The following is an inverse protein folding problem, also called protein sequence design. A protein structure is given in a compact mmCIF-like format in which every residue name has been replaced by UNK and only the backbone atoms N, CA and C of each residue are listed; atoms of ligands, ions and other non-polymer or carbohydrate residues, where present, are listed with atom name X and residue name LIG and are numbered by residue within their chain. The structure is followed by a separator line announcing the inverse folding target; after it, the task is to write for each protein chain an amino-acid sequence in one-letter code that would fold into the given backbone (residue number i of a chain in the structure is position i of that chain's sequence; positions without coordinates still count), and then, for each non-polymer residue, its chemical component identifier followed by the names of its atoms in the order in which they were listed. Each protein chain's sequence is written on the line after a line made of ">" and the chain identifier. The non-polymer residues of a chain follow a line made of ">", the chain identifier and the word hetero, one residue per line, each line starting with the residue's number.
data_IF_815935592124
#
_entry.id   IF_815935592124
#
_cell.length_a   1.000
_cell.length_b   1.000
_cell.length_c   1.000
_cell.angle_alpha   90.00
_cell.angle_beta   90.00
_cell.angle_gamma   90.00
#
_symmetry.space_group_name_H-M   'P 1'
#
loop_
_entity.id
_entity.type
_entity.pdbx_description
1 polymer ?
#
# COMPACT_ATOMS: atom_id res chain seq x y z
N UNK A 1 3.95 -15.19 -12.95
CA UNK A 1 3.04 -15.44 -11.98
C UNK A 1 3.01 -13.98 -11.26
N UNK A 2 1.87 -13.60 -10.59
CA UNK A 2 1.87 -12.10 -9.56
C UNK A 2 2.07 -12.87 -8.30
N UNK A 3 3.20 -12.17 -7.50
CA UNK A 3 3.02 -12.50 -6.94
C UNK A 3 3.56 -11.23 -5.42
N UNK A 4 3.29 -11.06 -4.38
CA UNK A 4 3.73 -10.05 -3.66
C UNK A 4 5.15 -10.42 -2.97
N UNK A 5 5.82 -9.36 -2.86
CA UNK A 5 7.87 -9.56 -2.66
C UNK A 5 7.92 -8.60 -1.42
N UNK A 6 7.07 -7.25 -1.00
CA UNK A 6 7.06 -6.70 0.02
C UNK A 6 5.77 -5.93 0.68
N UNK A 7 6.19 -5.25 1.92
CA UNK A 7 5.07 -4.85 2.51
C UNK A 7 6.11 -3.32 2.82
N UNK A 8 5.16 -2.74 2.85
CA UNK A 8 5.81 -1.47 3.57
C UNK A 8 4.57 -0.93 4.68
N UNK A 9 5.00 -0.28 6.17
CA UNK A 9 4.21 0.14 7.35
C UNK A 9 4.40 1.72 7.04
N UNK A 10 3.65 2.23 7.03
CA UNK A 10 3.12 3.96 6.66
C UNK A 10 3.43 4.50 8.00
N UNK A 11 4.07 5.28 9.18
CA UNK A 11 3.24 5.69 10.20
C UNK A 11 3.30 7.22 9.97
N UNK A 12 2.08 8.15 11.05
CA UNK A 12 2.48 9.85 10.87
C UNK A 12 3.46 9.68 12.73
N UNK A 13 4.58 10.72 11.61
CA UNK A 13 5.17 10.98 12.42
C UNK A 13 6.84 10.18 12.92
N UNK A 14 7.88 10.37 13.22
CA UNK A 14 9.13 9.69 13.37
C UNK A 14 9.34 9.16 14.43
N UNK A 15 8.97 9.62 15.28
CA UNK A 15 9.14 9.49 17.38
C UNK A 15 8.75 8.14 17.73
N UNK A 16 7.31 6.82 17.10
CA UNK A 16 7.39 6.69 18.00
C UNK A 16 8.27 4.64 18.56
N UNK A 17 8.46 4.88 19.61
CA UNK A 17 9.73 3.64 19.80
C UNK A 17 8.95 2.21 19.85
N UNK A 18 7.94 1.75 19.58
CA UNK A 18 7.04 0.57 19.56
C UNK A 18 6.10 1.24 18.81
N UNK A 19 5.93 -0.15 17.78
CA UNK A 19 5.56 -0.10 16.17
C UNK A 19 3.96 -0.48 16.63
N UNK A 20 3.21 0.82 16.41
CA UNK A 20 1.70 1.15 16.99
C UNK A 20 1.22 0.41 15.70
N UNK A 21 -0.41 0.75 15.72
CA UNK A 21 -0.88 0.51 14.45
C UNK A 21 -0.63 1.05 12.95
N UNK A 22 0.13 0.89 11.70
CA UNK A 22 0.49 1.75 10.80
C UNK A 22 -0.99 2.29 10.20
N UNK A 23 -0.69 3.59 9.60
CA UNK A 23 -1.35 4.61 9.20
C UNK A 23 -2.21 3.59 7.83
N UNK A 24 -1.00 3.58 7.41
CA UNK A 24 -1.05 2.32 5.78
C UNK A 24 -0.31 1.63 5.83
N UNK A 25 -0.70 0.16 5.04
CA UNK A 25 0.41 -0.52 4.60
C UNK A 25 -0.07 -0.82 3.23
N UNK A 26 1.31 -1.03 2.49
CA UNK A 26 0.99 -0.99 1.16
C UNK A 26 1.78 -2.67 0.63
N UNK A 27 1.19 -2.99 0.26
CA UNK A 27 1.61 -4.38 -0.47
C UNK A 27 2.08 -4.16 -1.80
N UNK A 28 3.54 -4.69 -2.37
CA UNK A 28 4.56 -4.70 -3.33
C UNK A 28 4.54 -5.93 -3.99
N UNK A 29 3.87 -6.12 -5.35
CA UNK A 29 3.99 -6.77 -6.04
C UNK A 29 4.61 -7.28 -7.53
N UNK A 30 4.71 -8.27 -8.00
CA UNK A 30 5.74 -7.99 -9.20
C UNK A 30 5.20 -9.46 -9.88
N UNK A 31 4.76 -8.91 -11.50
CA UNK A 31 4.08 -10.14 -12.14
C UNK A 31 4.04 -9.75 -13.48
N UNK A 32 5.06 -9.44 -14.13
CA UNK A 32 5.87 -8.58 -15.28
C UNK A 32 5.79 -7.51 -15.40
N UNK A 33 5.30 -6.28 -13.73
CA UNK A 33 5.49 -5.30 -13.68
C UNK A 33 4.94 -5.06 -12.21
N UNK A 34 6.17 -3.88 -11.88
CA UNK A 34 6.02 -4.34 -10.30
C UNK A 34 4.59 -3.08 -9.95
N UNK A 35 3.48 -3.37 -8.96
CA UNK A 35 2.84 -2.79 -8.41
C UNK A 35 2.35 -2.67 -7.05
N UNK A 36 1.72 -1.34 -6.39
CA UNK A 36 1.86 -0.89 -5.13
C UNK A 36 0.43 -1.28 -5.16
N UNK A 37 -0.14 -1.63 -3.99
CA UNK A 37 -1.70 -1.80 -3.09
C UNK A 37 -2.33 -1.63 -1.99
N UNK A 38 -2.97 -0.77 -1.23
CA UNK A 38 -3.41 -0.32 -0.47
C UNK A 38 -3.32 -1.70 0.33
N UNK A 39 -3.59 -1.84 2.07
CA UNK A 39 -4.17 -2.34 3.01
C UNK A 39 -4.42 -1.29 4.27
N UNK A 40 -5.88 -1.34 4.79
CA UNK A 40 -6.14 -0.45 5.22
C UNK A 40 -5.90 -0.96 6.79
N UNK A 41 -5.47 -0.76 7.94
CA UNK A 41 -4.98 -1.63 9.44
C UNK A 41 -6.56 -1.30 9.93
N UNK A 42 -7.34 -0.28 9.78
CA UNK A 42 -8.32 -0.31 10.35
C UNK A 42 -9.90 -0.73 9.36
N UNK A 43 -9.91 -1.13 8.13
CA UNK A 43 -10.63 -1.38 7.15
C UNK A 43 -11.53 -0.30 6.83
N UNK A 44 -11.06 0.85 6.81
CA UNK A 44 -11.16 1.57 6.30
C UNK A 44 -10.67 2.27 5.02
N UNK A 45 -11.58 2.24 3.94
CA UNK A 45 -11.22 2.69 2.66
C UNK A 45 -10.98 4.02 2.68
N UNK A 46 -9.12 4.56 2.27
CA UNK A 46 -9.37 5.94 2.52
C UNK A 46 -8.59 6.63 0.96
N UNK A 47 -8.42 5.91 0.06
CA UNK A 47 -7.69 5.75 -1.39
C UNK A 47 -8.07 7.60 -1.76
N UNK A 48 -7.92 8.04 -2.56
CA UNK A 48 -8.18 9.13 -3.52
C UNK A 48 -8.76 8.36 -4.79
N UNK A 49 -9.94 8.66 -4.94
CA UNK A 49 -11.32 8.63 -6.12
C UNK A 49 -11.20 6.93 -5.92
N UNK A 50 -10.97 6.20 -7.53
CA UNK A 50 -11.06 4.95 -7.46
C UNK A 50 -9.75 4.08 -7.48
N UNK A 51 -8.65 4.43 -7.11
CA UNK A 51 -7.12 4.10 -7.74
C UNK A 51 -7.16 2.80 -6.63
N UNK A 52 -6.83 1.54 -6.81
CA UNK A 52 -6.38 0.27 -6.67
C UNK A 52 -4.74 0.31 -6.54
N UNK A 53 -4.06 0.48 -7.54
CA UNK A 53 -3.22 0.30 -7.80
C UNK A 53 -1.84 1.14 -8.21
N UNK A 54 -1.21 1.82 -7.66
CA UNK A 54 0.51 2.41 -8.24
C UNK A 54 0.85 1.71 -9.37
N UNK A 55 1.50 1.77 -10.35
CA UNK A 55 2.30 1.01 -11.22
C UNK A 55 3.55 1.73 -11.30
N UNK A 56 4.44 1.11 -11.02
CA UNK A 56 5.33 2.52 -10.85
C UNK A 56 6.64 2.59 -12.46
N UNK A 57 6.96 3.53 -12.62
CA UNK A 57 7.68 3.61 -14.18
C UNK A 57 8.54 2.49 -14.39
N UNK A 58 9.47 2.28 -13.27
CA UNK A 58 10.38 0.78 -13.24
C UNK A 58 10.55 -0.01 -11.88
N UNK A 59 10.93 -0.87 -11.71
CA UNK A 59 10.92 -1.68 -10.23
C UNK A 59 11.44 -0.87 -9.45
N UNK A 60 11.14 -0.43 -8.23
CA UNK A 60 11.91 0.17 -6.95
C UNK A 60 11.91 1.80 -7.59
N UNK A 61 11.22 2.59 -8.21
CA UNK A 61 11.32 4.03 -8.85
C UNK A 61 11.24 4.14 -7.36
N UNK A 62 12.47 5.46 -7.10
CA UNK A 62 12.16 6.26 -5.80
C UNK A 62 10.84 6.74 -5.60
N UNK A 63 9.98 7.27 -6.18
CA UNK A 63 8.26 8.26 -6.08
C UNK A 63 7.87 6.92 -6.08
N UNK A 64 8.35 5.73 -6.52
CA UNK A 64 6.88 5.04 -5.95
C UNK A 64 5.85 4.69 -4.44
N UNK A 65 6.98 4.84 -3.95
CA UNK A 65 6.19 4.99 -1.88
C UNK A 65 5.48 6.40 -2.12
N UNK A 66 5.87 7.23 -2.51
CA UNK A 66 5.34 8.93 -2.52
C UNK A 66 3.99 8.67 -2.91
N UNK A 67 4.26 8.21 -4.51
CA UNK A 67 2.52 7.94 -5.21
C UNK A 67 1.72 7.06 -4.22
N UNK A 68 2.28 6.05 -4.04
CA UNK A 68 1.34 5.20 -3.23
C UNK A 68 0.73 5.58 -2.23
N UNK A 69 1.38 6.50 -1.34
CA UNK A 69 1.23 7.47 -0.20
C UNK A 69 -0.05 8.34 -0.37
N UNK A 70 0.49 9.16 -1.51
CA UNK A 70 -0.69 10.04 -2.37
C UNK A 70 -1.79 9.72 -2.97
N UNK A 71 -1.94 8.21 -3.15
CA UNK A 71 -3.16 7.88 -4.47
C UNK A 71 -3.79 6.63 -3.04
N UNK A 72 -3.11 6.34 -1.86
CA UNK A 72 -3.48 5.45 -0.99
C UNK A 72 -4.36 6.10 0.23
N UNK A 73 -3.47 6.80 0.60
CA UNK A 73 -3.47 7.65 2.24
C UNK A 73 -3.16 9.39 2.07
N UNK A 74 -4.25 9.95 0.92
CA UNK A 74 -4.02 11.55 1.06
C UNK A 74 -3.97 12.29 2.40
N UNK A 75 -4.83 11.82 3.12
CA UNK A 75 -5.24 12.42 4.74
C UNK A 75 -3.98 12.56 5.03
N UNK A 76 -2.79 11.90 5.28
CA UNK A 76 -1.40 11.78 5.62
C UNK A 76 -0.92 13.08 5.47
N UNK A 77 -1.16 13.40 4.55
CA UNK A 77 -0.76 14.82 4.20
C UNK A 77 -1.04 16.54 4.47
N UNK A 78 -2.26 15.97 5.37
CA UNK A 78 -3.43 17.49 5.38
C UNK A 78 -4.16 17.84 4.43
N UNK A 79 -4.29 19.02 5.30
CA UNK A 79 -5.39 19.49 3.76
C UNK A 79 -4.61 20.60 2.63
N UNK A 80 -4.57 19.57 1.94
CA UNK A 80 -3.34 19.86 0.64
C UNK A 80 -4.73 20.92 -0.47
N UNK A 81 -4.61 21.75 -0.26
CA UNK A 81 -5.79 22.45 -1.43
C UNK A 81 -5.53 22.45 -2.95
N UNK A 82 -4.78 21.41 -3.27
CA UNK A 82 -4.83 20.80 -4.84
C UNK A 82 -5.44 19.76 -4.87
N UNK A 83 -6.06 19.34 -3.61
CA UNK A 83 -6.64 17.69 -3.72
C UNK A 83 -8.25 17.43 -4.37
N UNK A 84 -8.67 18.91 -4.34
CA UNK A 84 -10.25 18.58 -4.89
C UNK A 84 -9.98 18.79 -7.02
N UNK A 85 -8.64 19.50 -7.25
CA UNK A 85 -8.81 19.48 -8.74
C UNK A 85 -7.44 17.94 -9.01
N UNK A 86 -6.74 17.43 -7.90
CA UNK A 86 -5.80 15.95 -8.29
C UNK A 86 -7.16 15.21 -8.35
N UNK A 87 -8.19 15.02 -7.47
CA UNK A 87 -9.37 14.52 -7.34
C UNK A 87 -10.47 14.62 -8.67
N UNK A 88 -10.69 15.58 -9.06
CA UNK A 88 -11.49 16.02 -10.94
C UNK A 88 -10.40 15.24 -11.68
N UNK A 89 -9.32 15.29 -12.10
CA UNK A 89 -8.22 15.27 -12.71
C UNK A 89 -8.29 13.97 -12.76
N UNK A 90 -8.24 12.75 -11.40
CA UNK A 90 -7.94 11.51 -11.66
C UNK A 90 -9.03 11.20 -12.46
N UNK A 91 -10.53 11.70 -12.21
CA UNK A 91 -11.54 10.95 -12.81
C UNK A 91 -12.51 9.70 -12.77
N UNK A 92 -12.46 8.69 -13.57
CA UNK A 92 -12.75 7.10 -13.52
C UNK A 92 -11.56 6.78 -12.97
N UNK A 93 -10.68 7.12 -13.07
CA UNK A 93 -9.24 6.24 -13.21
C UNK A 93 -9.14 5.17 -12.17
N UNK A 94 -9.08 3.62 -12.41
CA UNK A 94 -8.81 2.76 -11.24
C UNK A 94 -7.03 2.78 -11.32
N UNK A 95 -6.10 2.71 -12.09
CA UNK A 95 -4.52 2.86 -11.56
C UNK A 95 -4.00 4.08 -11.91
N UNK A 96 -2.27 4.20 -11.05
CA UNK A 96 -1.65 5.66 -11.59
C UNK A 96 -0.84 4.28 -12.26
N UNK A 97 -0.79 4.36 -13.68
CA UNK A 97 0.59 3.48 -14.27
C UNK A 97 0.95 4.65 -14.92
N UNK A 98 2.88 4.73 -14.49
CA UNK A 98 3.61 5.20 -14.35
C UNK A 98 4.93 4.79 -15.73
N UNK A 99 4.49 3.65 -15.84
CA UNK A 99 5.23 2.67 -16.79
C UNK A 99 5.24 3.11 -18.26
N UNK A 100 3.45 2.86 -18.50
CA UNK A 100 3.33 2.97 -20.27
C UNK A 100 3.00 4.25 -20.30
N UNK A 101 3.84 5.43 -19.95
CA UNK A 101 3.66 6.85 -19.84
C UNK A 101 2.74 8.23 -19.64
N UNK A 102 3.21 9.02 -19.91
CA UNK A 102 2.20 9.98 -19.13
C UNK A 102 0.36 10.37 -18.97
N UNK A 103 0.20 9.80 -20.37
CA UNK A 103 -1.00 9.52 -20.64
C UNK A 103 -1.91 8.75 -19.90
N UNK A 104 -1.55 8.26 -19.04
CA UNK A 104 -2.62 7.43 -17.86
C UNK A 104 -2.40 8.35 -16.37
N UNK A 105 -1.49 9.15 -16.39
CA UNK A 105 -1.42 10.26 -14.81
C UNK A 105 -1.41 11.43 -15.31
N UNK A 106 -2.84 12.29 -14.41
CA UNK A 106 -2.98 13.49 -15.13
C UNK A 106 -1.98 14.46 -14.36
N UNK A 107 -1.20 15.53 -15.20
CA UNK A 107 -0.54 16.47 -15.11
C UNK A 107 -0.47 16.94 -14.08
N UNK A 108 -1.40 16.97 -13.16
CA UNK A 108 -1.72 17.62 -11.50
C UNK A 108 -0.81 17.12 -10.89
N UNK A 109 -0.98 15.53 -11.15
CA UNK A 109 -0.45 14.56 -9.99
C UNK A 109 1.52 15.07 -10.35
N UNK A 110 2.29 15.74 -10.75
CA UNK A 110 3.59 16.02 -10.47
C UNK A 110 3.37 17.50 -9.67
N UNK A 111 2.59 18.54 -9.61
CA UNK A 111 1.98 19.27 -9.00
C UNK A 111 1.76 18.92 -7.22
N UNK A 112 1.18 17.88 -7.11
CA UNK A 112 0.81 17.28 -6.00
C UNK A 112 1.88 16.85 -5.44
N UNK A 113 3.02 15.71 -6.01
CA UNK A 113 4.00 15.73 -5.45
C UNK A 113 4.94 16.28 -4.82
N UNK A 114 5.19 17.64 -5.67
CA UNK A 114 6.09 18.64 -4.92
C UNK A 114 5.59 19.26 -3.71
N UNK A 115 4.02 19.52 -3.39
CA UNK A 115 3.61 19.90 -2.56
C UNK A 115 3.52 18.90 -0.78
N UNK A 116 3.29 17.69 -1.53
CA UNK A 116 3.31 16.31 -0.57
C UNK A 116 4.60 16.28 0.20
N UNK A 117 5.75 16.56 -0.41
CA UNK A 117 6.84 16.16 -0.73
C UNK A 117 7.55 16.50 1.15
N UNK A 118 7.04 17.92 1.37
CA UNK A 118 7.74 18.08 3.05
C UNK A 118 7.20 17.52 3.67
N UNK A 119 5.75 16.97 3.47
CA UNK A 119 5.10 16.04 4.71
C UNK A 119 5.52 14.47 4.97
N UNK A 120 5.90 14.43 3.40
CA UNK A 120 6.38 12.83 3.17
C UNK A 120 7.35 12.60 3.82
N UNK A 121 8.52 13.43 3.72
CA UNK A 121 9.69 12.94 4.65
C UNK A 121 9.71 13.13 6.14
N UNK A 122 8.36 13.78 6.62
CA UNK A 122 7.91 13.59 7.74
C UNK A 122 7.37 11.85 8.28
N UNK A 123 6.91 11.15 7.42
CA UNK A 123 6.52 10.16 7.60
C UNK A 123 7.51 8.70 7.79
N UNK A 124 7.33 8.10 8.88
CA UNK A 124 7.87 6.92 9.14
C UNK A 124 7.47 5.81 8.01
N UNK A 125 8.71 4.79 7.06
CA UNK A 125 8.42 4.39 6.36
C UNK A 125 9.14 2.74 7.11
N UNK A 126 8.19 1.65 7.09
CA UNK A 126 9.38 0.63 7.28
C UNK A 126 9.39 -0.47 6.36
N UNK A 127 10.26 -0.94 5.44
CA UNK A 127 10.10 -2.09 4.66
C UNK A 127 10.28 -3.29 5.18
N UNK A 128 9.41 -4.65 4.78
CA UNK A 128 9.89 -5.35 5.03
C UNK A 128 9.81 -6.85 3.85
N UNK A 129 9.99 -7.70 3.69
CA UNK A 129 10.65 -8.75 2.38
C UNK A 129 9.05 -10.11 3.19
N UNK A 130 8.31 -9.84 1.82
CA UNK A 130 7.31 -11.19 2.38
C UNK A 130 7.71 -12.48 1.80
N UNK A 131 7.68 -13.71 2.66
CA UNK A 131 7.37 -14.33 2.38
C UNK A 131 6.37 -15.71 2.69
N UNK A 132 5.70 -16.41 1.23
CA UNK A 132 4.91 -17.21 1.73
C UNK A 132 5.35 -18.33 2.71
N UNK A 133 4.85 -18.58 3.69
CA UNK A 133 4.74 -19.92 4.61
C UNK A 133 3.52 -20.73 4.75
N UNK A 134 3.81 -21.72 5.15
CA UNK A 134 2.75 -22.82 4.95
C UNK A 134 1.81 -22.77 6.36
N UNK A 135 0.71 -23.02 6.99
CA UNK A 135 0.43 -23.24 8.20
C UNK A 135 0.76 -24.62 8.76
N UNK A 136 1.73 -24.21 9.85
CA UNK A 136 1.97 -25.56 10.89
C UNK A 136 0.63 -26.02 11.81
N UNK A 137 0.22 -26.76 11.09
CA UNK A 137 -0.71 -27.65 11.92
C UNK A 137 0.14 -28.36 13.69
N UNK A 138 0.06 -27.44 14.45
CA UNK A 138 0.64 -28.01 15.90
C UNK A 138 -0.15 -29.93 16.50
N UNK A 139 0.70 -30.61 16.63
CA UNK A 139 0.88 -32.23 16.53
C UNK A 139 -0.81 -32.18 17.54
N UNK A 140 -0.50 -31.68 18.75
CA UNK A 140 -1.89 -31.75 19.82
C UNK A 140 -3.02 -31.66 19.34
N UNK A 141 -3.27 -30.90 17.79
CA UNK A 141 -4.65 -30.87 17.20
C UNK A 141 -4.85 -32.46 16.20
N UNK A 142 -4.03 -33.05 16.43
CA UNK A 142 -4.40 -34.10 15.65
C UNK A 142 -4.34 -35.27 16.75
N UNK A 143 -4.26 -35.60 17.94
CA UNK A 143 -4.92 -36.48 19.10
C UNK A 143 -6.01 -36.28 19.47
N UNK A 144 -6.83 -34.77 19.73
CA UNK A 144 -8.10 -35.01 20.03
C UNK A 144 -9.24 -35.51 18.48
N UNK A 145 -8.60 -35.55 17.55
CA UNK A 145 -9.82 -36.25 16.21
C UNK A 145 -9.75 -37.88 16.42
N UNK A 146 -8.47 -38.10 16.98
CA UNK A 146 -8.44 -40.04 17.54
C UNK A 146 -9.47 -40.21 18.11
N UNK A 147 -9.81 -39.59 19.27
CA UNK A 147 -10.42 -40.25 20.86
C UNK A 147 -12.16 -40.47 20.47
N UNK A 148 -12.32 -39.35 19.36
CA UNK A 148 -14.02 -39.00 18.71
C UNK A 148 -14.26 -39.62 17.80
N UNK A 149 -13.68 -40.86 17.49
CA UNK A 149 -13.82 -41.79 16.80
C UNK A 149 -14.00 -43.59 16.87
N UNK A 150 -13.92 -43.39 18.37
CA UNK A 150 -13.75 -44.65 18.86
C UNK A 150 -14.97 -44.63 20.10
N UNK A 151 -16.39 -44.70 19.24
CA UNK A 151 -17.50 -44.94 19.90
C UNK A 151 -17.89 -46.83 19.05
N UNK A 152 -17.42 -48.04 19.53
CA UNK A 152 -17.76 -48.86 19.48
C UNK A 152 -18.61 -49.17 20.01
#
# INVERSE_FOLDING_TARGET
>A
MAELEKIFLVYQGLETPILGTPALILLAGAGGRQWLEPLYPDGRDQRLGNIRAVIPSFPNDPSALLDACLAFGPHLFGDLPILPAVQQALGGLTQLDFHVGKEQVPEIWQRFRTMALPRFLELRLVEGPLRTVSPIIPPEVFETGREAGMLH
#
